data_IF_391556774456
#
_entry.id   IF_391556774456
#
_cell.length_a   1.000
_cell.length_b   1.000
_cell.length_c   1.000
_cell.angle_alpha   90.00
_cell.angle_beta   90.00
_cell.angle_gamma   90.00
#
_symmetry.space_group_name_H-M   'P 1'
#
loop_
_entity.id
_entity.type
_entity.pdbx_description
1 polymer ?
#
# COMPACT_ATOMS: atom_id res chain seq x y z
N UNK A 1 10.50 11.67 1.44
CA UNK A 1 9.42 10.39 2.33
C UNK A 1 8.99 10.69 2.76
N UNK A 2 7.58 10.98 3.39
CA UNK A 2 6.16 11.06 3.96
C UNK A 2 6.01 10.12 4.77
N UNK A 3 5.31 10.88 6.37
CA UNK A 3 4.82 9.80 7.23
C UNK A 3 3.35 10.51 7.87
N UNK A 4 2.24 10.09 7.89
CA UNK A 4 0.65 10.56 8.34
C UNK A 4 -0.25 9.40 8.90
N UNK A 5 -0.74 10.04 9.78
CA UNK A 5 -1.73 9.02 9.85
C UNK A 5 -2.92 8.88 8.88
N UNK A 6 -3.61 7.86 9.03
CA UNK A 6 -4.69 7.30 7.90
C UNK A 6 -5.53 6.57 8.93
N UNK A 7 -6.66 6.89 8.82
CA UNK A 7 -7.85 6.11 9.54
C UNK A 7 -7.72 5.15 8.81
N UNK A 8 -8.49 3.66 9.12
CA UNK A 8 -8.75 2.37 8.45
C UNK A 8 -9.43 2.61 7.02
N UNK A 9 -10.55 3.73 7.15
CA UNK A 9 -11.20 3.82 6.17
C UNK A 9 -10.63 4.24 4.80
N UNK A 10 -9.62 5.29 5.05
CA UNK A 10 -8.81 5.74 3.96
C UNK A 10 -8.00 4.87 3.20
N UNK A 11 -7.14 4.38 4.14
CA UNK A 11 -6.42 3.17 3.74
C UNK A 11 -7.26 1.97 2.78
N UNK A 12 -8.26 1.60 3.04
CA UNK A 12 -8.96 0.94 2.06
C UNK A 12 -9.53 1.60 0.87
N UNK A 13 -9.96 2.36 1.28
CA UNK A 13 -10.67 3.74 0.07
C UNK A 13 -9.16 3.72 -1.04
N UNK A 14 -8.20 4.09 -0.52
CA UNK A 14 -6.81 4.63 -1.19
C UNK A 14 -6.58 2.88 -2.24
N UNK A 15 -6.90 1.83 -1.31
CA UNK A 15 -6.67 0.38 -2.55
C UNK A 15 -7.43 0.03 -3.38
N UNK A 16 -8.68 0.93 -3.10
CA UNK A 16 -9.53 0.06 -3.75
C UNK A 16 -9.78 1.35 -5.40
N UNK A 17 -9.19 2.82 -4.72
CA UNK A 17 -9.11 3.69 -6.00
C UNK A 17 -8.09 3.19 -7.06
N UNK A 18 -6.68 2.35 -6.18
CA UNK A 18 -5.57 2.07 -6.88
C UNK A 18 -6.15 0.98 -7.94
N UNK A 19 -7.20 -0.01 -7.25
CA UNK A 19 -7.02 -1.05 -7.45
C UNK A 19 -8.53 -1.01 -8.92
N UNK A 20 -9.12 0.03 -8.09
CA UNK A 20 -10.31 0.33 -9.79
C UNK A 20 -9.25 1.05 -11.38
N UNK A 21 -8.72 1.88 -10.89
CA UNK A 21 -7.68 2.65 -12.16
C UNK A 21 -7.03 1.40 -12.56
N UNK A 22 -6.50 0.39 -12.27
CA UNK A 22 -6.26 -0.59 -12.81
C UNK A 22 -6.86 -1.83 -13.55
N UNK A 23 -8.20 -1.79 -12.82
CA UNK A 23 -8.91 -3.03 -13.40
C UNK A 23 -10.50 -2.55 -13.61
N UNK A 24 -10.30 -1.23 -13.75
CA UNK A 24 -11.21 -0.84 -14.32
C UNK A 24 -11.92 -1.12 -15.56
N UNK A 25 -13.13 -1.81 -15.75
CA UNK A 25 -14.11 -2.76 -16.92
C UNK A 25 -13.71 -1.78 -18.52
N UNK A 26 -13.60 -0.44 -18.23
CA UNK A 26 -13.32 0.31 -19.93
C UNK A 26 -11.86 0.81 -19.79
N UNK A 27 -11.16 0.27 -20.32
CA UNK A 27 -9.80 0.52 -20.96
C UNK A 27 -9.17 1.75 -20.85
N UNK A 28 -10.27 2.96 -21.46
CA UNK A 28 -9.81 4.18 -21.37
C UNK A 28 -9.30 5.06 -20.16
N UNK A 29 -9.92 4.49 -19.01
CA UNK A 29 -9.54 4.59 -17.45
C UNK A 29 -8.26 4.08 -16.87
N UNK A 30 -7.42 2.93 -17.53
CA UNK A 30 -6.78 2.73 -17.25
C UNK A 30 -5.48 3.74 -17.50
N UNK A 31 -4.52 4.15 -16.15
CA UNK A 31 -3.29 4.96 -16.76
C UNK A 31 -2.64 4.24 -16.53
N UNK A 32 -2.58 3.17 -16.40
CA UNK A 32 -1.00 1.75 -16.34
C UNK A 32 -0.61 1.72 -15.38
N UNK A 33 1.10 1.13 -15.01
CA UNK A 33 1.40 0.52 -13.67
C UNK A 33 0.76 -0.43 -12.97
N UNK A 34 1.07 -0.69 -11.52
CA UNK A 34 0.77 -1.64 -11.12
C UNK A 34 0.19 -1.71 -9.87
N UNK A 35 -0.32 -2.61 -8.86
CA UNK A 35 -0.64 -2.31 -7.71
C UNK A 35 0.27 -1.63 -6.51
N UNK A 36 -0.27 -0.89 -5.76
CA UNK A 36 0.84 -0.74 -4.99
C UNK A 36 1.85 -1.65 -3.80
N UNK A 37 2.55 -1.90 -3.36
CA UNK A 37 3.12 -2.43 -2.73
C UNK A 37 2.92 -1.90 -1.22
N UNK A 38 2.71 -2.89 -0.28
CA UNK A 38 2.08 -2.29 0.95
C UNK A 38 2.78 -3.34 1.86
N UNK A 39 3.89 -2.61 2.64
CA UNK A 39 4.13 -3.16 3.41
C UNK A 39 3.60 -3.38 5.25
N UNK A 40 3.55 -4.06 6.15
CA UNK A 40 3.17 -4.12 7.62
C UNK A 40 1.50 -4.65 7.58
N UNK A 41 0.83 -5.11 6.16
CA UNK A 41 0.07 -5.25 6.02
C UNK A 41 -0.47 -6.65 5.10
N UNK A 42 -1.49 -7.44 5.06
CA UNK A 42 -1.94 -8.60 4.20
C UNK A 42 -3.33 -8.30 3.64
N UNK A 43 -3.84 -8.49 2.51
CA UNK A 43 -5.33 -8.52 2.33
C UNK A 43 -5.35 -9.10 0.68
N UNK A 44 -6.87 -9.31 0.52
CA UNK A 44 -7.01 -10.32 -0.25
C UNK A 44 -7.80 -9.04 -1.47
N UNK A 45 -7.64 -9.59 -2.80
CA UNK A 45 -7.83 -9.10 -4.03
C UNK A 45 -8.62 -9.62 -4.94
N UNK A 46 -9.89 -9.35 -5.51
CA UNK A 46 -10.47 -10.07 -6.68
C UNK A 46 -10.71 -8.68 -7.74
N UNK A 47 -10.03 -8.70 -8.44
CA UNK A 47 -10.07 -7.88 -9.89
C UNK A 47 -11.66 -7.70 -10.87
N UNK A 48 -12.28 -8.93 -11.01
CA UNK A 48 -13.29 -9.11 -11.27
C UNK A 48 -14.50 -8.22 -10.85
N UNK A 49 -14.21 -7.88 -9.42
CA UNK A 49 -15.57 -7.17 -8.17
C UNK A 49 -15.39 -5.46 -8.88
N UNK A 50 -16.66 -5.28 -8.52
CA UNK A 50 -17.11 -3.81 -9.22
C UNK A 50 -15.85 -2.46 -7.77
N UNK A 51 -15.76 -1.37 -8.17
CA UNK A 51 -15.25 -1.01 -6.97
C UNK A 51 -15.74 -0.76 -5.73
N UNK A 52 -14.92 -0.84 -4.81
CA UNK A 52 -15.20 -0.85 -3.03
C UNK A 52 -15.53 -2.23 -2.65
N UNK A 53 -15.60 -3.16 -3.56
CA UNK A 53 -15.24 -4.66 -3.36
C UNK A 53 -14.37 -5.37 -3.78
N UNK A 54 -13.37 -5.10 -4.42
CA UNK A 54 -12.08 -5.69 -4.59
C UNK A 54 -11.34 -6.18 -3.63
N UNK A 55 -11.13 -5.46 -2.77
CA UNK A 55 -10.48 -5.56 -1.79
C UNK A 55 -11.04 -5.56 0.04
N UNK A 56 -10.51 -6.76 0.33
CA UNK A 56 -10.88 -7.01 1.42
C UNK A 56 -10.43 -8.47 2.02
N UNK A 57 -10.56 -8.33 3.58
CA UNK A 57 -9.31 -9.03 4.83
C UNK A 57 -8.54 -8.22 5.02
N UNK A 58 -8.15 -6.84 4.78
CA UNK A 58 -7.32 -6.33 5.61
C UNK A 58 -6.57 -6.29 6.46
N UNK A 59 -5.04 -7.40 6.63
CA UNK A 59 -5.18 -7.11 8.42
C UNK A 59 -3.59 -6.44 8.41
N UNK A 60 -3.73 -5.75 9.56
CA UNK A 60 -2.03 -5.04 9.59
C UNK A 60 -1.64 -5.58 10.90
N UNK A 61 -0.15 -5.94 11.14
CA UNK A 61 0.51 -6.82 12.10
C UNK A 61 -0.60 -8.00 12.44
N UNK A 62 -1.52 -9.03 11.87
CA UNK A 62 -2.21 -9.48 11.52
C UNK A 62 -3.78 -9.93 12.64
N UNK A 63 -4.02 -8.61 12.89
CA UNK A 63 -5.22 -7.90 13.07
C UNK A 63 -5.94 -7.43 12.11
N UNK A 64 -7.38 -7.79 12.19
CA UNK A 64 -8.14 -6.90 10.88
C UNK A 64 -8.06 -5.37 11.05
N UNK A 65 -8.10 -4.95 9.57
CA UNK A 65 -8.09 -3.45 9.89
C UNK A 65 -9.70 -2.73 10.69
N UNK A 66 -9.24 -1.97 11.33
CA UNK A 66 -10.42 -1.08 11.91
C UNK A 66 -10.84 0.34 11.28
N UNK A 67 -12.39 0.09 10.79
CA UNK A 67 -12.30 1.74 10.13
C UNK A 67 -12.01 2.70 10.49
N UNK A 68 -12.33 3.03 11.78
CA UNK A 68 -12.03 4.02 12.61
C UNK A 68 -10.82 4.97 13.41
N UNK A 69 -10.06 3.42 13.54
CA UNK A 69 -8.72 3.13 13.85
C UNK A 69 -7.56 4.35 13.05
N UNK A 70 -6.84 4.89 13.59
CA UNK A 70 -5.66 5.61 13.25
C UNK A 70 -4.54 4.77 12.86
N UNK A 71 -3.92 4.64 11.54
CA UNK A 71 -2.69 3.73 11.57
C UNK A 71 -1.20 5.09 10.79
N UNK A 72 -0.48 5.16 11.48
CA UNK A 72 0.70 5.43 10.87
C UNK A 72 1.14 5.13 9.52
N UNK A 73 1.23 5.30 8.47
CA UNK A 73 1.27 5.38 7.21
C UNK A 73 2.82 5.61 6.87
N UNK A 74 3.41 5.25 6.39
CA UNK A 74 4.81 6.19 5.44
C UNK A 74 4.93 5.64 4.10
N UNK A 75 5.44 6.29 3.41
CA UNK A 75 5.40 6.65 1.98
C UNK A 75 6.51 7.60 0.98
N UNK A 76 7.07 6.80 -0.21
CA UNK A 76 7.38 8.21 -1.22
C UNK A 76 6.92 8.12 -2.58
N UNK A 77 7.52 8.46 -3.00
CA UNK A 77 6.94 9.12 -4.51
C UNK A 77 5.56 9.71 -4.77
N UNK A 78 5.32 11.06 -3.72
CA UNK A 78 4.34 11.53 -3.56
C UNK A 78 3.78 12.05 -5.26
N UNK A 79 2.31 12.19 -5.74
CA UNK A 79 1.99 13.07 -6.52
C UNK A 79 1.82 14.29 -6.76
N UNK A 80 1.00 14.45 -5.16
CA UNK A 80 0.31 15.31 -4.76
C UNK A 80 0.87 16.95 -3.94
N UNK A 81 2.38 16.23 -3.34
CA UNK A 81 3.05 17.41 -2.56
C UNK A 81 4.90 17.08 -2.79
N UNK A 82 5.51 17.79 -2.68
CA UNK A 82 6.80 17.93 -2.15
C UNK A 82 7.04 16.88 -0.70
N UNK A 83 7.42 15.84 -0.54
CA UNK A 83 7.39 15.48 1.03
C UNK A 83 8.67 15.78 1.66
N UNK A 84 8.08 16.09 3.09
CA UNK A 84 9.21 17.04 3.80
C UNK A 84 10.04 16.21 4.07
N UNK A 85 9.82 14.62 4.63
CA UNK A 85 11.42 13.65 5.01
C UNK A 85 12.38 13.42 4.07
N UNK A 86 13.69 12.89 4.48
CA UNK A 86 14.59 12.64 3.65
C UNK A 86 13.92 11.86 2.38
N UNK A 87 15.29 12.02 1.08
CA UNK A 87 14.61 11.11 -0.02
C UNK A 87 15.15 9.70 0.62
N UNK A 88 13.96 8.49 -0.26
CA UNK A 88 13.94 7.27 0.22
C UNK A 88 15.08 6.40 -0.02
N UNK A 89 16.36 6.50 -1.20
CA UNK A 89 17.26 6.12 -1.02
C UNK A 89 18.45 6.29 0.35
N UNK A 90 18.59 7.62 0.82
CA UNK A 90 19.65 8.15 1.64
C UNK A 90 18.43 6.96 3.43
N UNK A 91 17.55 6.90 3.32
CA UNK A 91 16.70 6.27 4.52
C UNK A 91 17.22 4.82 4.33
N UNK A 92 16.85 4.68 3.24
CA UNK A 92 17.50 2.66 2.68
C UNK A 92 18.93 2.38 2.98
N UNK A 93 19.96 3.45 2.22
CA UNK A 93 21.44 3.65 2.14
C UNK A 93 21.58 3.34 3.55
N UNK A 94 21.36 4.44 4.52
CA UNK A 94 21.61 3.87 6.13
C UNK A 94 21.34 3.26 6.92
N UNK A 95 20.06 2.68 6.61
CA UNK A 95 19.81 1.34 7.05
C UNK A 95 20.56 -0.14 6.35
N UNK A 96 20.70 0.24 5.39
CA UNK A 96 21.74 -0.83 5.01
C UNK A 96 23.30 -0.81 5.49
N UNK A 97 23.80 0.12 5.61
CA UNK A 97 24.84 0.82 6.11
C UNK A 97 25.45 0.06 7.85
N UNK A 98 23.73 0.25 8.27
CA UNK A 98 23.50 -0.47 9.94
C UNK A 98 23.69 -2.46 9.99
N UNK A 99 22.37 -2.47 8.78
CA UNK A 99 22.56 -4.21 8.92
C UNK A 99 23.43 -4.63 8.64
N UNK A 100 24.58 -4.47 7.51
CA UNK A 100 25.25 -5.05 6.74
C UNK A 100 24.57 -5.97 5.97
N UNK A 101 24.35 -6.91 6.49
CA UNK A 101 23.66 -7.95 5.29
C UNK A 101 22.70 -8.34 5.49
N UNK A 102 21.83 -8.34 3.97
CA UNK A 102 20.37 -8.47 3.91
C UNK A 102 20.00 -9.94 3.66
N UNK A 103 18.96 -10.28 4.31
CA UNK A 103 18.09 -12.02 4.24
C UNK A 103 17.07 -11.70 3.80
N UNK A 104 15.98 -11.83 3.31
CA UNK A 104 15.05 -11.18 2.88
C UNK A 104 14.65 -12.69 2.21
N UNK A 105 13.02 -13.77 3.12
CA UNK A 105 12.57 -14.56 2.90
C UNK A 105 11.08 -14.03 2.16
N UNK A 106 10.40 -14.91 1.33
CA UNK A 106 9.59 -14.48 0.38
C UNK A 106 8.17 -14.30 1.43
N UNK A 107 7.33 -13.31 1.32
CA UNK A 107 6.37 -12.77 2.29
C UNK A 107 5.23 -12.91 1.44
N UNK A 108 4.57 -14.05 1.02
CA UNK A 108 2.99 -13.41 0.39
C UNK A 108 2.42 -13.03 1.59
N UNK A 109 1.68 -11.58 0.80
CA UNK A 109 1.11 -10.48 1.66
C UNK A 109 -0.62 -10.08 1.07
N UNK A 110 -0.42 -10.60 -0.13
CA UNK A 110 -1.60 -10.50 -1.54
C UNK A 110 -2.10 -11.97 -1.75
N UNK A 111 -3.64 -12.22 -1.36
CA UNK A 111 -4.50 -13.42 -1.79
C UNK A 111 -4.84 -12.48 -3.36
N UNK A 112 -4.36 -13.65 -4.34
CA UNK A 112 -5.81 -12.92 -5.92
C UNK A 112 -6.47 -14.36 -5.16
N UNK A 113 -7.93 -13.38 -5.56
CA UNK A 113 -9.17 -14.57 -6.03
C UNK A 113 -9.90 -14.68 -7.40
#
# INVERSE_FOLDING_TARGET
TWVRELAGREIHQIMEDVADNLFHPDPYYRQGGDMVRLGGLTYTIDPAKTLGRRISDIRIGGRPLEPARRYKAAGWASVATEADGPPAWDVVADHLRRLGRVKLDPRPRVRVV
#
